data_IF_888204337537
#
_entry.id   IF_888204337537
#
_cell.length_a   1.000
_cell.length_b   1.000
_cell.length_c   1.000
_cell.angle_alpha   90.00
_cell.angle_beta   90.00
_cell.angle_gamma   90.00
#
_symmetry.space_group_name_H-M   'P 1'
#
loop_
_entity.id
_entity.type
_entity.pdbx_description
1 polymer ?
#
# COMPACT_ATOMS: atom_id res chain seq x y z
N UNK A 1 25.08 20.32 2.22
CA UNK A 1 25.59 21.95 1.87
C UNK A 1 24.75 22.30 1.07
N UNK A 2 23.80 23.23 1.38
CA UNK A 2 22.71 24.65 0.80
C UNK A 2 23.62 25.22 -0.77
N UNK A 3 23.27 24.81 -1.71
CA UNK A 3 23.92 25.25 -3.08
C UNK A 3 23.24 27.03 -3.72
N UNK A 4 22.35 27.58 -2.24
CA UNK A 4 21.78 28.36 -3.00
C UNK A 4 22.50 30.12 -3.48
N UNK A 5 23.86 29.86 -2.89
CA UNK A 5 24.51 31.17 -3.80
C UNK A 5 24.78 30.76 -4.30
N UNK A 6 24.99 29.89 -5.63
CA UNK A 6 25.24 29.54 -6.74
C UNK A 6 24.13 29.75 -8.19
N UNK A 7 22.92 30.09 -6.90
CA UNK A 7 21.26 30.03 -7.76
C UNK A 7 21.55 31.72 -9.10
N UNK A 8 21.82 32.90 -8.39
CA UNK A 8 21.56 33.66 -9.52
C UNK A 8 22.79 33.40 -10.86
N UNK A 9 24.05 32.49 -10.92
CA UNK A 9 24.47 32.35 -11.85
C UNK A 9 24.05 30.89 -12.72
N UNK A 10 23.39 29.97 -12.07
CA UNK A 10 23.14 29.11 -12.98
C UNK A 10 21.38 29.35 -13.38
N UNK A 11 21.36 28.79 -14.87
CA UNK A 11 20.29 28.38 -15.75
C UNK A 11 18.90 27.74 -15.52
N UNK A 12 18.31 27.75 -15.93
CA UNK A 12 17.02 26.45 -15.07
C UNK A 12 17.30 25.34 -15.48
N UNK A 13 17.88 24.98 -16.75
CA UNK A 13 18.37 24.23 -17.30
C UNK A 13 19.36 23.12 -16.41
N UNK A 14 20.58 23.94 -15.73
CA UNK A 14 21.46 23.36 -15.24
C UNK A 14 21.21 23.24 -13.36
N UNK A 15 19.79 24.07 -12.76
CA UNK A 15 19.59 23.65 -11.91
C UNK A 15 18.89 22.98 -11.77
N UNK A 16 18.33 21.97 -12.57
CA UNK A 16 17.00 21.25 -13.17
C UNK A 16 18.32 19.74 -13.42
N UNK A 17 19.26 20.19 -13.81
CA UNK A 17 20.40 18.92 -13.93
C UNK A 17 21.11 18.66 -12.30
N UNK A 18 20.95 19.67 -11.87
CA UNK A 18 21.67 19.26 -10.43
C UNK A 18 20.72 18.93 -9.45
N UNK A 19 19.43 18.86 -9.37
CA UNK A 19 18.76 18.22 -8.42
C UNK A 19 17.31 16.94 -9.30
N UNK A 20 18.68 16.05 -9.60
CA UNK A 20 17.92 14.83 -10.83
C UNK A 20 16.98 13.93 -9.35
N UNK A 21 16.25 13.44 -9.96
CA UNK A 21 15.39 12.54 -9.06
C UNK A 21 16.59 11.52 -8.46
N UNK A 22 17.66 11.19 -8.50
CA UNK A 22 18.64 10.26 -8.02
C UNK A 22 19.17 11.18 -6.74
N UNK A 23 19.25 12.31 -6.61
CA UNK A 23 19.52 13.36 -5.71
C UNK A 23 18.66 13.19 -4.55
N UNK A 24 17.29 13.25 -4.73
CA UNK A 24 16.24 13.07 -3.82
C UNK A 24 16.07 11.47 -3.39
N UNK A 25 16.48 10.16 -4.28
CA UNK A 25 16.98 9.03 -3.48
C UNK A 25 17.33 8.99 -2.29
N UNK A 26 18.74 9.68 -2.24
CA UNK A 26 19.78 9.84 -1.25
C UNK A 26 19.18 10.29 0.20
N UNK A 27 17.72 11.18 0.06
CA UNK A 27 18.10 11.89 1.11
C UNK A 27 17.13 11.41 2.18
N UNK A 28 17.13 11.23 3.33
CA UNK A 28 16.67 10.29 4.22
C UNK A 28 15.13 10.67 4.12
N UNK A 29 14.61 11.78 3.79
CA UNK A 29 13.08 11.71 3.71
C UNK A 29 12.62 10.89 2.38
N UNK A 30 13.28 11.25 1.39
CA UNK A 30 12.84 9.90 0.41
C UNK A 30 12.67 8.39 1.03
N UNK A 31 14.08 8.28 1.66
CA UNK A 31 14.41 6.97 2.42
C UNK A 31 13.19 6.31 2.96
N UNK A 32 12.79 7.16 4.36
CA UNK A 32 11.54 7.20 5.12
C UNK A 32 10.23 6.73 3.98
N UNK A 33 9.74 7.78 3.25
CA UNK A 33 8.55 7.82 2.60
C UNK A 33 8.84 6.18 1.89
N UNK A 34 9.89 5.94 1.30
CA UNK A 34 10.01 4.60 0.73
C UNK A 34 9.64 3.50 1.37
N UNK A 35 10.72 3.19 2.55
CA UNK A 35 10.17 2.50 3.68
C UNK A 35 8.99 2.50 4.48
N UNK A 36 8.20 3.41 4.78
CA UNK A 36 6.74 3.47 5.15
C UNK A 36 5.84 3.18 4.22
N UNK A 37 5.83 3.53 2.52
CA UNK A 37 5.08 2.80 1.77
C UNK A 37 5.27 1.77 1.36
N UNK A 38 6.68 0.98 1.52
CA UNK A 38 6.41 -0.26 1.67
C UNK A 38 5.69 -1.45 2.50
N UNK A 39 5.80 -0.56 3.79
CA UNK A 39 5.30 -0.77 5.39
C UNK A 39 3.87 -1.40 4.67
N UNK A 40 3.07 -0.22 4.70
CA UNK A 40 1.88 0.69 4.64
C UNK A 40 1.17 -0.78 3.38
N UNK A 41 1.99 -0.76 2.14
CA UNK A 41 1.51 -1.49 1.07
C UNK A 41 1.98 -3.52 1.15
N UNK A 42 2.46 -3.89 2.14
CA UNK A 42 2.32 -5.11 2.62
C UNK A 42 1.69 -5.59 3.37
N UNK A 43 1.24 -4.58 4.50
CA UNK A 43 -0.23 -4.20 5.57
C UNK A 43 -1.33 -4.86 4.47
N UNK A 44 -1.66 -3.55 3.52
CA UNK A 44 -2.48 -3.69 2.70
C UNK A 44 -2.76 -4.80 1.62
N UNK A 45 -2.00 -4.91 1.50
CA UNK A 45 -1.78 -6.73 0.54
C UNK A 45 -2.11 -7.71 0.89
N UNK A 46 -1.59 -7.89 2.25
CA UNK A 46 -2.21 -9.05 3.20
C UNK A 46 -3.24 -8.89 3.60
N UNK A 47 -4.01 -7.83 4.20
CA UNK A 47 -5.56 -7.69 4.42
C UNK A 47 -6.45 -8.25 3.21
N UNK A 48 -5.72 -7.42 1.94
CA UNK A 48 -6.50 -7.76 0.51
C UNK A 48 -6.39 -9.13 0.34
N UNK A 49 -5.05 -9.88 0.49
CA UNK A 49 -5.14 -11.34 0.64
C UNK A 49 -6.05 -11.93 1.17
N UNK A 50 -5.81 -11.70 2.62
CA UNK A 50 -6.71 -12.69 3.50
C UNK A 50 -8.30 -12.32 3.32
N UNK A 51 -8.76 -11.31 3.03
CA UNK A 51 -9.99 -10.95 1.84
C UNK A 51 -10.62 -12.00 1.03
N UNK A 52 -9.31 -11.48 -0.01
CA UNK A 52 -9.72 -12.64 -1.38
C UNK A 52 -9.63 -14.15 -1.03
N UNK A 53 -8.87 -14.60 0.07
CA UNK A 53 -9.21 -16.12 0.98
C UNK A 53 -10.46 -15.97 0.99
N UNK A 54 -10.72 -15.66 1.85
CA UNK A 54 -12.19 -15.58 2.48
C UNK A 54 -13.60 -16.04 1.37
N UNK A 55 -13.49 -14.74 0.67
CA UNK A 55 -14.36 -14.61 -0.66
C UNK A 55 -14.53 -16.50 -1.73
N UNK A 56 -12.94 -16.33 -1.54
CA UNK A 56 -13.17 -18.10 -2.60
C UNK A 56 -13.44 -18.98 -1.44
N UNK A 57 -13.21 -19.42 -0.34
CA UNK A 57 -14.03 -20.24 0.61
C UNK A 57 -15.17 -19.82 0.72
N UNK A 58 -15.93 -18.77 0.62
CA UNK A 58 -17.20 -18.45 0.78
C UNK A 58 -18.26 -19.31 -0.50
N UNK A 59 -17.30 -18.74 -1.73
CA UNK A 59 -18.19 -19.37 -3.01
C UNK A 59 -17.71 -20.76 -2.67
N UNK A 60 -16.80 -21.29 -2.32
CA UNK A 60 -16.49 -22.70 -2.60
C UNK A 60 -17.58 -23.14 -1.41
N UNK A 61 -18.54 -23.03 -0.99
CA UNK A 61 -19.65 -23.26 0.17
C UNK A 61 -19.62 -23.47 1.41
N UNK A 62 -18.38 -23.17 1.62
CA UNK A 62 -17.87 -23.13 3.21
C UNK A 62 -18.64 -22.22 4.30
N UNK A 63 -19.01 -22.49 5.60
CA UNK A 63 -19.46 -22.21 6.42
C UNK A 63 -19.11 -20.11 6.88
N UNK A 64 -19.84 -19.55 7.39
CA UNK A 64 -18.91 -18.08 8.00
C UNK A 64 -18.11 -18.00 9.11
N UNK A 65 -18.23 -19.26 9.68
CA UNK A 65 -17.48 -19.52 11.14
C UNK A 65 -16.18 -20.52 10.54
N UNK A 66 -16.56 -21.16 9.68
CA UNK A 66 -15.22 -21.92 8.88
C UNK A 66 -14.43 -21.35 8.81
N UNK A 67 -14.86 -19.97 7.47
CA UNK A 67 -14.10 -18.76 7.01
C UNK A 67 -13.50 -18.12 7.88
N UNK A 68 -14.20 -17.45 9.17
CA UNK A 68 -13.56 -16.68 10.33
C UNK A 68 -12.49 -17.72 10.55
N UNK A 69 -12.38 -18.76 11.41
CA UNK A 69 -11.21 -19.56 11.81
C UNK A 69 -10.35 -19.51 10.78
N UNK A 70 -10.42 -19.92 9.85
CA UNK A 70 -9.18 -20.43 9.04
C UNK A 70 -8.59 -19.07 8.21
N UNK A 71 -9.08 -17.82 8.40
CA UNK A 71 -8.95 -16.36 7.74
C UNK A 71 -8.38 -15.61 9.15
N UNK A 72 -9.09 -16.15 10.31
CA UNK A 72 -8.41 -15.63 11.59
C UNK A 72 -9.16 -13.99 11.52
N UNK A 73 -10.64 -14.40 10.11
CA UNK A 73 -11.36 -12.59 10.44
C UNK A 73 -11.82 -13.20 11.47
N UNK A 74 -13.30 -11.86 11.89
CA UNK A 74 -14.48 -11.95 12.64
C UNK A 74 -15.22 -12.40 11.97
N UNK A 75 -16.37 -12.82 12.49
CA UNK A 75 -17.69 -13.86 11.89
C UNK A 75 -18.02 -12.26 11.47
N UNK A 76 -18.43 -11.29 12.35
CA UNK A 76 -18.82 -10.05 11.45
C UNK A 76 -18.80 -9.47 9.81
N UNK A 77 -16.54 -9.49 9.90
CA UNK A 77 -16.18 -9.31 8.55
C UNK A 77 -16.58 -10.23 7.58
N UNK A 78 -16.45 -11.48 8.01
CA UNK A 78 -17.32 -12.66 7.10
C UNK A 78 -18.64 -12.27 6.74
N UNK A 79 -19.33 -11.99 7.14
CA UNK A 79 -20.86 -11.58 7.06
C UNK A 79 -21.09 -10.55 6.32
N UNK A 80 -19.99 -9.19 6.66
CA UNK A 80 -19.94 -8.17 5.32
C UNK A 80 -19.75 -8.92 4.28
N UNK A 81 -18.36 -9.24 4.13
CA UNK A 81 -18.05 -9.72 3.20
C UNK A 81 -19.11 -10.67 2.19
N UNK A 82 -19.65 -11.32 2.80
CA UNK A 82 -20.92 -12.86 1.87
C UNK A 82 -22.26 -11.43 2.23
N UNK A 83 -22.07 -10.56 2.28
CA UNK A 83 -23.05 -9.37 2.02
C UNK A 83 -22.86 -9.19 0.87
N UNK A 84 -21.87 -7.88 0.91
CA UNK A 84 -21.46 -7.95 -0.45
C UNK A 84 -21.10 -8.28 -1.77
N UNK A 85 -21.28 -9.75 -1.59
CA UNK A 85 -21.06 -10.75 -2.69
C UNK A 85 -22.42 -11.10 -2.84
N UNK A 86 -23.62 -10.46 -2.74
CA UNK A 86 -24.82 -10.68 -2.46
C UNK A 86 -25.70 -9.49 -3.12
N UNK A 87 -24.99 -8.36 -2.93
CA UNK A 87 -25.08 -6.96 -4.07
C UNK A 87 -24.88 -6.91 -5.50
N UNK A 88 -23.92 -8.01 -5.37
CA UNK A 88 -22.68 -7.37 -6.75
C UNK A 88 -23.71 -8.79 -7.89
N UNK A 89 -24.60 -9.41 -7.19
CA UNK A 89 -25.26 -10.33 -7.96
C UNK A 89 -26.53 -10.27 -8.86
#
# INVERSE_FOLDING_TARGET
MVLVYKFPQLSRQEIEAMFTLDDLKHTRVYQEAKQEGKQEGKQEGRQEGIRQVAINLLNAGMTVEQVATLTNLSVEQVRQLQASLKDDA
#
